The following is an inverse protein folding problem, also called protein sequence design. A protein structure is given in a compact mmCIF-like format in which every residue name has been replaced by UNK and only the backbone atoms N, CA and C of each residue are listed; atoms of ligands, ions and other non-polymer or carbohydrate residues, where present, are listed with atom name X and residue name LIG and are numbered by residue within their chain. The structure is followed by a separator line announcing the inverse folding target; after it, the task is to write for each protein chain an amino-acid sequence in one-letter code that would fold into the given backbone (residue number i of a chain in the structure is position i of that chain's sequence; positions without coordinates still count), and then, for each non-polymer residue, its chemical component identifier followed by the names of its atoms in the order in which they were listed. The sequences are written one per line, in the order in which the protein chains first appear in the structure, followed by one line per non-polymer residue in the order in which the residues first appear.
data_IF_906953373365
#
_entry.id   IF_906953373365
#
_cell.length_a   1.000
_cell.length_b   1.000
_cell.length_c   1.000
_cell.angle_alpha   90.00
_cell.angle_beta   90.00
_cell.angle_gamma   90.00
#
_symmetry.space_group_name_H-M   'P 1'
#
loop_
_entity.id
_entity.type
_entity.pdbx_description
1 polymer ?
#
# COMPACT_ATOMS: atom_id res chain seq x y z
N UNK A 1 0.91 -24.25 5.12
CA UNK A 1 1.11 -23.44 6.44
C UNK A 1 2.48 -24.21 6.55
N UNK A 2 2.13 -25.67 7.66
CA UNK A 2 3.53 -26.07 8.22
C UNK A 2 5.04 -26.12 6.93
N UNK A 3 4.83 -26.61 5.79
CA UNK A 3 5.62 -26.21 4.52
C UNK A 3 6.32 -24.94 4.58
N UNK A 4 5.15 -23.87 4.60
CA UNK A 4 5.47 -23.29 3.94
C UNK A 4 6.46 -21.82 4.95
N UNK A 5 5.63 -22.12 6.15
CA UNK A 5 6.40 -21.04 7.26
C UNK A 5 8.04 -22.12 7.61
N UNK A 6 7.86 -23.54 6.76
CA UNK A 6 9.24 -24.11 7.24
C UNK A 6 9.27 -24.47 9.14
N UNK A 7 8.52 -24.76 9.21
CA UNK A 7 8.13 -25.59 10.57
C UNK A 7 7.58 -26.73 10.77
N UNK A 8 7.69 -27.54 11.51
CA UNK A 8 7.11 -28.84 11.82
C UNK A 8 5.38 -28.65 12.56
N UNK A 9 4.82 -30.07 11.56
CA UNK A 9 3.12 -29.85 12.39
C UNK A 9 3.06 -29.60 13.72
N UNK A 10 3.67 -30.11 14.25
CA UNK A 10 3.78 -29.70 16.16
C UNK A 10 3.67 -28.46 16.42
N UNK A 11 4.70 -27.80 16.06
CA UNK A 11 4.87 -26.19 15.96
C UNK A 11 3.34 -25.53 15.53
N UNK A 12 2.93 -25.41 14.35
CA UNK A 12 1.60 -25.49 14.55
C UNK A 12 0.19 -25.98 15.01
N UNK A 13 0.35 -27.22 15.29
CA UNK A 13 -0.44 -27.58 16.59
C UNK A 13 -0.63 -27.13 17.53
N UNK A 14 0.69 -27.15 18.17
CA UNK A 14 0.72 -25.52 19.50
C UNK A 14 0.19 -24.77 19.51
N UNK A 15 0.88 -23.64 18.22
CA UNK A 15 0.03 -22.49 17.92
C UNK A 15 -1.65 -22.43 17.71
N UNK A 16 -2.08 -23.62 17.01
CA UNK A 16 -3.65 -23.00 17.07
C UNK A 16 -4.04 -23.51 18.39
N UNK A 17 -3.89 -24.57 18.99
CA UNK A 17 -4.34 -24.84 20.61
C UNK A 17 -3.91 -23.33 21.25
N UNK A 18 -2.97 -22.63 21.42
CA UNK A 18 -3.13 -21.51 21.94
C UNK A 18 -1.56 -22.07 22.50
N UNK A 19 -0.83 -23.33 22.87
CA UNK A 19 0.09 -23.77 23.56
C UNK A 19 1.68 -22.57 23.59
N UNK A 20 1.47 -22.27 21.94
CA UNK A 20 2.67 -21.65 22.25
C UNK A 20 2.36 -20.04 21.41
N UNK A 21 2.72 -18.64 20.91
CA UNK A 21 2.62 -17.98 20.35
C UNK A 21 3.95 -18.14 19.44
N UNK A 22 3.31 -17.70 17.76
CA UNK A 22 4.34 -17.31 16.88
C UNK A 22 5.29 -16.19 16.86
N UNK A 23 6.69 -16.06 16.46
CA UNK A 23 7.46 -14.99 17.06
C UNK A 23 7.10 -14.12 15.91
N UNK A 24 7.47 -12.99 15.73
CA UNK A 24 6.88 -11.83 15.28
C UNK A 24 7.19 -11.96 13.77
N UNK A 25 8.33 -12.34 13.07
CA UNK A 25 8.75 -12.54 11.38
C UNK A 25 7.92 -13.97 11.57
N UNK A 26 7.24 -15.01 12.16
CA UNK A 26 6.14 -15.59 11.81
C UNK A 26 5.10 -15.45 11.74
N UNK A 27 4.49 -14.54 12.68
CA UNK A 27 2.91 -13.69 12.37
C UNK A 27 3.47 -12.73 10.92
N UNK A 28 4.03 -12.42 10.93
CA UNK A 28 4.67 -11.62 9.74
C UNK A 28 4.09 -12.70 8.37
N UNK A 29 4.57 -13.89 8.30
CA UNK A 29 4.52 -14.25 7.32
C UNK A 29 3.68 -15.27 7.12
N UNK A 30 2.20 -15.41 8.39
CA UNK A 30 1.36 -15.87 8.75
C UNK A 30 0.23 -14.86 7.79
N UNK A 31 0.82 -13.56 8.34
CA UNK A 31 -0.60 -12.89 7.53
C UNK A 31 -0.40 -12.48 6.36
N UNK A 32 0.83 -12.68 5.99
CA UNK A 32 1.10 -12.72 4.20
C UNK A 32 0.62 -13.84 3.56
N UNK A 33 0.59 -15.50 4.33
CA UNK A 33 0.29 -16.42 4.21
C UNK A 33 -1.61 -16.46 3.82
N UNK A 34 -1.84 -15.72 4.78
CA UNK A 34 -3.62 -15.39 4.96
C UNK A 34 -4.06 -14.27 3.90
N UNK A 35 -3.09 -13.73 3.78
CA UNK A 35 -3.60 -12.62 2.56
C UNK A 35 -4.16 -11.37 4.17
N UNK A 36 -4.19 -11.23 5.07
CA UNK A 36 -4.65 -10.19 6.14
C UNK A 36 -3.21 -9.68 6.87
N UNK A 37 -3.84 -8.53 8.21
CA UNK A 37 -3.18 -8.00 8.57
C UNK A 37 -2.48 -8.61 9.89
N UNK A 38 -1.60 -8.48 10.48
CA UNK A 38 -1.13 -9.55 11.88
C UNK A 38 -1.82 -8.65 12.56
N UNK A 39 -2.46 -7.50 13.07
CA UNK A 39 -3.98 -7.10 13.60
C UNK A 39 -4.66 -8.14 13.92
N UNK A 40 -5.22 -8.74 12.88
CA UNK A 40 -5.90 -9.44 12.63
C UNK A 40 -6.04 -10.60 12.97
N UNK A 41 -4.89 -11.14 12.84
CA UNK A 41 -4.34 -12.45 13.10
C UNK A 41 -4.28 -12.63 14.89
N UNK A 42 -3.81 -11.44 15.50
CA UNK A 42 -3.46 -11.17 16.68
C UNK A 42 -5.13 -10.93 17.85
N UNK A 43 -6.32 -10.70 17.03
CA UNK A 43 -7.49 -10.71 17.20
C UNK A 43 -7.78 -8.95 17.60
N UNK A 44 -6.73 -7.94 17.42
CA UNK A 44 -7.10 -6.39 17.74
C UNK A 44 -7.84 -5.46 16.64
N UNK A 45 -8.16 -7.02 15.47
CA UNK A 45 -9.25 -5.93 14.67
C UNK A 45 -10.04 -6.96 14.55
N UNK A 46 -11.24 -7.07 13.76
CA UNK A 46 -12.42 -7.64 13.32
C UNK A 46 -12.16 -7.33 11.58
N UNK A 47 -11.74 -6.21 11.17
CA UNK A 47 -11.49 -6.13 10.05
C UNK A 47 -9.96 -7.30 9.09
N UNK A 48 -10.27 -7.76 8.27
CA UNK A 48 -8.95 -8.73 8.19
C UNK A 48 -7.84 -7.94 7.26
N UNK A 49 -8.17 -7.09 7.36
CA UNK A 49 -6.80 -5.40 6.32
C UNK A 49 -6.86 -4.61 7.44
N UNK A 50 -7.51 -4.31 8.28
CA UNK A 50 -7.39 -3.65 10.24
C UNK A 50 -5.81 -3.59 10.16
N UNK A 51 -5.36 -2.56 10.37
CA UNK A 51 -4.46 -1.74 11.21
C UNK A 51 -4.47 -1.17 12.48
N UNK A 52 -4.26 -1.41 13.28
CA UNK A 52 -4.32 -0.50 14.59
C UNK A 52 -3.07 0.70 14.83
N UNK A 53 -3.40 1.85 14.43
CA UNK A 53 -2.55 2.65 14.24
C UNK A 53 -2.53 3.45 15.70
N UNK A 54 -2.24 4.39 16.18
CA UNK A 54 -1.92 5.01 17.73
C UNK A 54 -1.07 6.26 17.55
N UNK A 55 -1.89 7.80 17.00
CA UNK A 55 -0.94 9.19 17.07
C UNK A 55 -1.61 9.77 18.20
N UNK A 56 -0.63 10.43 18.85
CA UNK A 56 -0.05 11.61 19.55
C UNK A 56 -0.42 12.90 18.99
N UNK A 57 -1.19 13.36 19.20
CA UNK A 57 -1.58 14.80 18.39
C UNK A 57 -2.26 16.07 19.46
N UNK A 58 -1.40 16.77 19.44
CA UNK A 58 -1.53 17.95 20.69
C UNK A 58 -1.80 17.63 21.95
N UNK A 59 -0.52 16.25 22.58
CA UNK A 59 -1.11 16.29 23.85
C UNK A 59 -1.92 15.17 23.90
N UNK A 60 -3.10 14.61 22.86
CA UNK A 60 -4.47 13.66 23.08
C UNK A 60 -3.40 12.60 22.44
N UNK A 61 -4.18 10.68 22.96
CA UNK A 61 -3.82 10.12 22.09
C UNK A 61 -4.75 9.62 21.32
N UNK A 62 -4.71 9.58 20.22
CA UNK A 62 -5.62 8.30 19.60
C UNK A 62 -5.25 7.51 19.17
N UNK A 63 -6.24 6.04 18.88
CA UNK A 63 -6.33 5.01 18.73
C UNK A 63 -7.29 4.73 17.16
N UNK A 64 -6.83 4.58 15.78
CA UNK A 64 -7.91 4.31 15.27
C UNK A 64 -7.12 3.27 14.28
N UNK A 65 -8.05 2.19 13.47
CA UNK A 65 -8.41 1.50 12.70
C UNK A 65 -8.12 1.62 11.43
N UNK A 66 -6.63 1.19 10.44
CA UNK A 66 -6.84 1.77 9.13
C UNK A 66 -7.00 0.60 8.62
N UNK A 67 -7.50 0.81 7.09
CA UNK A 67 -7.90 -0.27 6.12
C UNK A 67 -6.30 -0.49 5.56
N UNK A 68 -6.07 -1.56 4.87
CA UNK A 68 -4.44 -1.41 4.42
C UNK A 68 -5.10 -1.68 2.82
N UNK A 69 -6.36 -1.61 2.46
CA UNK A 69 -7.07 -1.44 0.91
C UNK A 69 -7.18 -0.22 0.80
N UNK A 70 -7.62 0.65 1.68
CA UNK A 70 -7.63 2.35 1.50
C UNK A 70 -6.22 3.10 2.04
N UNK A 71 -6.10 3.81 1.07
CA UNK A 71 -4.87 4.47 0.77
C UNK A 71 -4.90 5.96 1.56
N UNK A 72 -3.89 6.48 2.76
CA UNK A 72 -3.84 7.56 3.74
C UNK A 72 -4.76 8.72 2.73
N UNK A 73 -5.21 9.13 1.59
CA UNK A 73 -5.64 10.29 1.47
C UNK A 73 -7.14 9.29 1.16
N UNK A 74 -7.72 7.89 1.63
CA UNK A 74 -8.96 7.56 1.24
C UNK A 74 -9.20 7.17 0.18
N UNK A 75 -8.45 7.32 -1.11
CA UNK A 75 -8.71 6.15 -2.28
C UNK A 75 -7.89 4.85 -1.77
N UNK A 76 -9.21 4.10 -2.73
CA UNK A 76 -8.91 2.31 -2.62
C UNK A 76 -7.28 2.17 -3.91
N UNK A 77 -7.14 0.89 -3.98
CA UNK A 77 -5.86 0.42 -4.84
C UNK A 77 -6.35 0.56 -6.20
N UNK A 78 -7.95 0.20 -6.90
CA UNK A 78 -8.35 0.44 -8.26
C UNK A 78 -7.82 1.69 -8.68
N UNK A 79 -8.65 2.96 -7.73
CA UNK A 79 -8.52 4.30 -7.80
C UNK A 79 -7.29 4.72 -7.93
N UNK A 80 -6.61 4.07 -7.37
CA UNK A 80 -4.75 4.49 -7.44
C UNK A 80 -4.14 3.95 -8.45
N UNK A 81 -4.72 2.73 -9.27
CA UNK A 81 -3.95 2.14 -10.50
C UNK A 81 -4.77 3.11 -11.41
N UNK A 82 -5.74 3.47 -11.49
CA UNK A 82 -6.38 4.07 -12.60
C UNK A 82 -5.45 5.51 -12.45
N UNK A 83 -5.43 6.39 -11.73
CA UNK A 83 -4.68 7.66 -11.60
C UNK A 83 -3.19 7.25 -11.92
N UNK A 84 -2.89 6.44 -11.34
CA UNK A 84 -1.37 5.95 -11.96
C UNK A 84 -1.35 5.85 -13.61
N UNK A 85 -2.10 5.72 -14.37
CA UNK A 85 -2.23 5.20 -15.76
C UNK A 85 -2.77 6.55 -16.29
N UNK A 86 -3.73 7.65 -15.85
CA UNK A 86 -3.54 9.13 -16.21
C UNK A 86 -2.42 9.62 -16.42
N UNK A 87 -1.64 9.77 -15.27
CA UNK A 87 -0.92 10.45 -15.37
C UNK A 87 -0.03 10.09 -15.87
N UNK A 88 0.59 9.16 -16.13
CA UNK A 88 1.49 8.20 -17.62
C UNK A 88 0.94 8.35 -18.75
N UNK A 89 0.15 8.33 -19.04
CA UNK A 89 -0.79 9.01 -20.32
C UNK A 89 -0.50 10.23 -20.39
N UNK A 90 -0.86 11.68 -19.30
CA UNK A 90 -0.07 12.81 -19.87
C UNK A 90 1.46 12.69 -19.90
N UNK A 91 2.05 12.53 -18.81
CA UNK A 91 4.13 11.96 -19.21
C UNK A 91 3.85 12.00 -20.73
N UNK A 92 3.25 11.11 -21.51
CA UNK A 92 3.47 11.32 -22.63
C UNK A 92 3.12 11.96 -23.79
N UNK A 93 1.86 12.73 -23.16
CA UNK A 93 1.39 14.25 -24.30
C UNK A 93 2.45 15.15 -23.55
N UNK A 94 2.84 15.39 -22.59
CA UNK A 94 3.41 16.23 -22.20
C UNK A 94 4.72 16.01 -23.30
N UNK A 95 5.45 15.33 -23.08
CA UNK A 95 7.13 15.07 -24.10
C UNK A 95 6.73 15.04 -24.96
N UNK A 96 5.71 14.68 -26.19
CA UNK A 96 5.25 15.04 -27.77
C UNK A 96 5.06 16.57 -27.72
N UNK A 97 4.14 17.24 -26.74
CA UNK A 97 3.71 18.68 -26.77
C UNK A 97 5.58 19.37 -26.43
N UNK A 98 6.40 18.87 -25.66
CA UNK A 98 7.92 19.91 -25.70
C UNK A 98 8.71 19.04 -26.87
N UNK A 99 8.84 17.86 -27.46
CA UNK A 99 9.24 17.55 -28.53
C UNK A 99 8.85 18.47 -29.87
N UNK A 100 7.63 19.20 -29.88
CA UNK A 100 7.35 19.56 -30.69
C UNK A 100 7.26 20.65 -30.51
N UNK A 101 7.02 21.57 -29.80
CA UNK A 101 7.74 22.87 -29.41
C UNK A 101 9.02 22.70 -29.59
N UNK A 102 10.44 22.12 -29.31
CA UNK A 102 11.87 21.84 -28.95
C UNK A 102 12.04 22.51 -31.33
N UNK A 103 11.21 21.52 -31.16
CA UNK A 103 11.43 21.36 -33.09
C UNK A 103 11.00 22.65 -34.06
N UNK A 104 10.02 23.27 -33.41
CA UNK A 104 8.91 25.32 -33.49
C UNK A 104 10.31 26.22 -33.49
N UNK A 105 10.90 25.85 -32.08
CA UNK A 105 11.95 26.71 -32.31
C UNK A 105 13.01 26.50 -32.66
N UNK A 106 13.60 25.00 -32.78
CA UNK A 106 14.83 24.59 -34.08
C UNK A 106 14.53 25.28 -35.44
N UNK A 107 12.99 25.58 -36.12
CA UNK A 107 12.52 25.97 -37.29
C UNK A 107 12.36 27.07 -37.19
N UNK A 108 12.98 28.40 -36.12
CA UNK A 108 12.63 29.70 -36.21
C UNK A 108 11.67 30.02 -35.52
N UNK A 109 10.73 29.40 -35.51
CA UNK A 109 9.24 29.83 -34.77
C UNK A 109 9.41 30.40 -33.51
N UNK A 110 9.11 31.36 -32.87
CA UNK A 110 8.89 32.01 -32.21
C UNK A 110 7.87 32.06 -31.38
N UNK A 111 7.04 31.52 -30.32
CA UNK A 111 5.75 31.20 -30.23
C UNK A 111 5.56 32.87 -29.37
N UNK A 112 5.25 33.84 -29.18
CA UNK A 112 4.74 34.79 -28.65
C UNK A 112 3.10 34.81 -28.13
N UNK A 113 2.82 34.20 -27.31
CA UNK A 113 1.42 34.05 -26.57
C UNK A 113 0.92 35.50 -26.37
N UNK A 114 1.81 36.61 -26.60
CA UNK A 114 1.26 37.88 -26.11
C UNK A 114 1.31 38.84 -27.05
N UNK A 115 1.38 38.83 -28.47
CA UNK A 115 1.35 39.29 -29.74
C UNK A 115 0.34 39.45 -30.33
#
# INVERSE_FOLDING_TARGET
MAKFLNVSKQTVSNWENGNRIPDTLTLSKLADFFNCSVDYILGRSENRNGIISKANIDGSNYEFELDKSIFPNGITREQMINYIKELEERNKELEKEAEISRKLKEAGFDFNPDK
#
